data_IF_433013927697
#
_entry.id   IF_433013927697
#
_cell.length_a   1.000
_cell.length_b   1.000
_cell.length_c   1.000
_cell.angle_alpha   90.00
_cell.angle_beta   90.00
_cell.angle_gamma   90.00
#
_symmetry.space_group_name_H-M   'P 1'
#
loop_
_entity.id
_entity.type
_entity.pdbx_description
1 polymer ?
#
# COMPACT_ATOMS: atom_id res chain seq x y z
N UNK A 1 -10.09 -34.23 4.42
CA UNK A 1 -10.89 -33.07 5.15
C UNK A 1 -10.60 -31.71 4.40
N UNK A 2 -11.03 -31.19 3.34
CA UNK A 2 -11.08 -30.06 2.53
C UNK A 2 -11.97 -29.00 3.27
N UNK A 3 -11.57 -28.10 4.50
CA UNK A 3 -12.17 -27.02 5.21
C UNK A 3 -11.68 -25.64 3.96
N UNK A 4 -13.13 -25.46 3.71
CA UNK A 4 -13.66 -24.52 2.35
C UNK A 4 -12.68 -22.83 2.84
N UNK A 5 -11.60 -23.46 1.82
CA UNK A 5 -11.56 -21.49 1.47
C UNK A 5 -12.26 -20.49 0.79
N UNK A 6 -13.01 -20.52 1.82
CA UNK A 6 -14.16 -19.35 1.17
C UNK A 6 -15.57 -19.17 1.82
N UNK A 7 -15.73 -19.42 2.98
CA UNK A 7 -16.48 -18.53 3.82
C UNK A 7 -16.29 -17.29 3.93
N UNK A 8 -16.86 -16.15 3.75
CA UNK A 8 -17.31 -14.96 4.19
C UNK A 8 -16.63 -14.65 5.71
N UNK A 9 -15.82 -15.00 6.42
CA UNK A 9 -15.04 -14.56 7.88
C UNK A 9 -14.76 -13.31 8.10
N UNK A 10 -15.46 -12.16 8.78
CA UNK A 10 -15.47 -11.19 9.46
C UNK A 10 -14.03 -11.06 10.55
N UNK A 11 -13.12 -10.19 10.42
CA UNK A 11 -11.85 -10.18 10.52
C UNK A 11 -11.75 -10.81 12.22
N UNK A 12 -12.42 -10.39 12.82
CA UNK A 12 -12.74 -10.97 14.34
C UNK A 12 -12.79 -12.05 14.90
N UNK A 13 -13.68 -12.47 14.09
CA UNK A 13 -14.21 -14.29 13.88
C UNK A 13 -13.03 -14.84 13.44
N UNK A 14 -12.30 -14.58 12.13
CA UNK A 14 -11.22 -15.12 11.94
C UNK A 14 -9.98 -15.40 12.75
N UNK A 15 -9.47 -14.34 13.26
CA UNK A 15 -8.56 -14.02 15.09
C UNK A 15 -8.89 -15.10 15.83
N UNK A 16 -10.55 -15.13 16.22
CA UNK A 16 -11.15 -15.73 17.15
C UNK A 16 -10.78 -17.16 17.40
N UNK A 17 -11.21 -17.89 15.81
CA UNK A 17 -10.54 -19.47 14.95
C UNK A 17 -9.28 -19.70 15.51
N UNK A 18 -8.41 -19.03 15.72
CA UNK A 18 -7.05 -19.02 16.05
C UNK A 18 -6.73 -20.10 17.06
N UNK A 19 -5.85 -20.77 17.14
CA UNK A 19 -5.11 -21.44 18.28
C UNK A 19 -4.14 -20.74 18.96
N UNK A 20 -3.77 -20.31 19.41
CA UNK A 20 -2.75 -19.68 20.41
C UNK A 20 -1.51 -20.48 20.97
N UNK A 21 -1.75 -21.90 21.05
CA UNK A 21 -0.72 -23.06 21.23
C UNK A 21 -0.51 -23.38 19.75
N UNK A 22 -0.85 -23.14 18.75
CA UNK A 22 -0.23 -23.65 17.27
C UNK A 22 1.21 -22.64 17.53
N UNK A 23 2.40 -23.62 16.80
CA UNK A 23 3.61 -23.20 17.04
C UNK A 23 3.54 -22.46 15.92
N UNK A 24 4.42 -21.27 15.67
CA UNK A 24 4.93 -20.44 14.50
C UNK A 24 6.12 -21.41 13.65
N UNK A 25 5.76 -21.56 12.44
CA UNK A 25 6.49 -22.22 11.67
C UNK A 25 7.04 -20.88 10.37
N UNK A 26 8.40 -21.25 11.10
CA UNK A 26 9.64 -20.21 10.11
C UNK A 26 9.89 -21.12 8.97
N UNK A 27 10.49 -20.43 7.49
CA UNK A 27 10.85 -21.10 6.37
C UNK A 27 12.16 -21.75 6.88
N UNK A 28 12.19 -23.01 6.32
CA UNK A 28 13.53 -23.81 6.66
C UNK A 28 14.82 -23.38 5.87
N UNK A 29 14.09 -22.71 4.52
CA UNK A 29 15.20 -21.58 3.63
C UNK A 29 14.61 -20.57 3.31
N UNK A 30 15.15 -19.50 3.03
CA UNK A 30 14.56 -17.80 2.54
C UNK A 30 14.05 -18.43 0.95
N UNK A 31 14.67 -19.00 0.47
CA UNK A 31 14.45 -19.52 -0.87
C UNK A 31 12.97 -20.11 -1.22
N UNK A 32 12.61 -20.75 -0.15
CA UNK A 32 10.69 -21.40 -0.18
C UNK A 32 9.89 -20.03 -0.53
N UNK A 33 8.60 -20.52 -1.52
CA UNK A 33 7.60 -20.02 -1.41
C UNK A 33 6.83 -19.36 -0.61
N UNK A 34 7.09 -17.90 -0.52
CA UNK A 34 5.63 -17.59 0.50
C UNK A 34 4.20 -17.07 -0.03
N UNK A 35 4.31 -16.91 -1.47
CA UNK A 35 2.72 -16.50 -2.31
C UNK A 35 2.74 -16.64 -3.62
N UNK A 36 2.07 -17.41 -3.98
CA UNK A 36 1.27 -17.26 -5.40
C UNK A 36 0.44 -16.31 -6.10
N UNK A 37 1.53 -15.30 -6.77
CA UNK A 37 0.70 -14.05 -7.40
C UNK A 37 -0.17 -14.69 -8.69
N UNK A 38 -1.09 -14.69 -9.49
CA UNK A 38 -1.50 -15.09 -10.14
C UNK A 38 -1.81 -13.31 -11.31
N UNK A 39 -1.30 -13.38 -12.49
CA UNK A 39 -1.24 -12.29 -13.59
C UNK A 39 -1.74 -12.78 -14.67
N UNK A 40 -3.20 -11.80 -15.18
CA UNK A 40 -4.14 -12.17 -15.91
C UNK A 40 -3.40 -12.36 -17.25
N UNK A 41 -2.32 -11.96 -17.96
CA UNK A 41 -1.18 -12.42 -19.09
C UNK A 41 -2.36 -11.69 -20.07
N UNK A 42 -1.90 -11.07 -21.43
CA UNK A 42 -2.37 -10.64 -22.26
C UNK A 42 -2.52 -11.75 -23.27
N UNK A 43 -2.21 -12.55 -23.18
CA UNK A 43 -2.55 -13.88 -23.93
C UNK A 43 -3.53 -14.86 -23.41
N UNK A 44 -4.44 -14.62 -22.48
CA UNK A 44 -5.74 -15.36 -22.22
C UNK A 44 -5.15 -16.70 -20.78
N UNK A 45 -4.18 -16.74 -20.80
CA UNK A 45 -3.91 -17.95 -19.80
C UNK A 45 -3.19 -17.18 -18.65
N UNK A 46 -3.82 -17.23 -17.74
CA UNK A 46 -2.86 -16.37 -15.86
C UNK A 46 -1.67 -17.35 -16.01
N UNK A 47 -0.46 -16.45 -15.56
CA UNK A 47 0.92 -16.85 -15.45
C UNK A 47 0.54 -16.92 -13.83
N UNK A 48 1.23 -18.06 -13.26
CA UNK A 48 1.70 -17.95 -11.75
C UNK A 48 3.09 -17.31 -11.83
N UNK A 49 3.63 -16.35 -10.45
CA UNK A 49 4.36 -15.82 -9.81
C UNK A 49 4.46 -16.20 -8.70
N UNK A 50 5.68 -16.67 -8.08
CA UNK A 50 5.99 -17.63 -7.46
C UNK A 50 6.90 -16.54 -6.12
N UNK A 51 6.50 -15.58 -5.20
CA UNK A 51 7.35 -14.88 -4.62
C UNK A 51 8.35 -15.56 -3.19
N UNK A 52 9.61 -15.61 -3.14
CA UNK A 52 10.22 -16.20 -1.97
C UNK A 52 10.15 -15.07 -0.78
N UNK A 53 10.63 -15.89 0.64
CA UNK A 53 10.78 -15.21 1.81
C UNK A 53 11.71 -14.67 1.48
N UNK A 54 12.93 -14.13 0.76
CA UNK A 54 14.39 -13.69 0.74
C UNK A 54 13.70 -12.34 -0.62
N UNK A 55 12.89 -13.07 -0.84
CA UNK A 55 12.65 -11.94 -2.78
C UNK A 55 11.56 -10.37 -2.15
N UNK A 56 10.89 -11.48 -0.86
CA UNK A 56 9.59 -9.97 -0.65
C UNK A 56 10.86 -9.44 0.74
N UNK A 57 11.28 -10.02 1.40
CA UNK A 57 12.09 -9.06 2.25
C UNK A 57 13.21 -8.29 1.69
N UNK A 58 13.82 -8.21 0.65
CA UNK A 58 15.02 -7.79 0.25
C UNK A 58 13.99 -6.28 -0.77
N UNK A 59 12.88 -6.53 -1.25
CA UNK A 59 11.86 -5.39 -1.91
C UNK A 59 11.12 -5.02 -0.78
N UNK A 60 10.82 -5.66 0.81
CA UNK A 60 10.30 -4.61 1.43
C UNK A 60 11.59 -3.47 2.20
N UNK A 61 13.00 -4.21 2.24
CA UNK A 61 13.96 -3.08 2.59
C UNK A 61 14.47 -2.10 1.50
N UNK A 62 14.15 -2.56 0.04
CA UNK A 62 14.39 -1.08 -0.93
C UNK A 62 12.75 -0.43 -0.89
N UNK A 63 11.90 -0.94 -0.95
CA UNK A 63 10.46 0.08 -0.63
C UNK A 63 11.24 1.37 0.56
N UNK A 64 11.70 0.65 2.00
CA UNK A 64 11.75 1.12 2.89
C UNK A 64 12.84 2.52 2.34
N UNK A 65 14.28 2.11 1.90
CA UNK A 65 15.23 3.26 1.43
C UNK A 65 15.11 3.95 -0.06
N UNK A 66 13.97 3.46 -0.57
CA UNK A 66 13.89 4.29 -2.17
C UNK A 66 12.43 5.21 -1.34
N UNK A 67 11.86 5.49 -0.69
CA UNK A 67 10.73 5.94 -0.14
C UNK A 67 11.41 6.87 1.13
N UNK A 68 12.54 6.65 1.54
CA UNK A 68 12.74 7.34 2.77
C UNK A 68 11.63 6.94 4.00
N UNK A 69 11.50 5.77 4.19
CA UNK A 69 10.10 5.58 5.11
C UNK A 69 10.70 5.38 6.40
N UNK A 70 10.15 6.57 7.25
CA UNK A 70 10.39 6.96 8.61
C UNK A 70 10.23 5.26 9.18
N UNK A 71 10.47 5.35 10.42
CA UNK A 71 10.24 4.39 11.29
C UNK A 71 9.13 5.10 12.14
N UNK A 72 8.06 4.10 12.04
CA UNK A 72 6.81 4.05 12.66
C UNK A 72 6.00 4.58 12.04
N UNK A 73 5.67 4.73 10.93
CA UNK A 73 4.67 5.02 9.82
C UNK A 73 3.52 4.55 10.03
N UNK A 74 2.30 5.55 9.67
CA UNK A 74 0.93 5.03 9.79
C UNK A 74 0.66 5.26 8.49
N UNK A 75 0.29 3.75 7.91
CA UNK A 75 0.16 3.41 6.31
C UNK A 75 -1.23 3.07 6.00
N UNK A 76 -1.94 3.79 5.29
CA UNK A 76 -3.54 3.48 4.90
C UNK A 76 -3.50 2.69 3.54
N UNK A 77 -4.34 1.40 3.70
CA UNK A 77 -4.49 0.52 2.49
C UNK A 77 -5.81 1.50 1.84
N UNK A 78 -5.17 1.91 0.74
CA UNK A 78 -5.92 2.43 -0.38
C UNK A 78 -5.33 0.89 -1.60
N UNK A 79 -4.73 0.55 -1.43
CA UNK A 79 -4.29 -1.30 -2.72
C UNK A 79 -4.41 -2.17 -2.34
N UNK A 80 -5.11 -3.18 -2.90
CA UNK A 80 -5.29 -4.38 -2.54
C UNK A 80 -4.41 -5.13 -2.17
N UNK A 81 -4.37 -5.83 -0.62
CA UNK A 81 -3.33 -6.64 -0.35
C UNK A 81 -3.04 -8.11 -1.41
N UNK A 82 -3.94 -8.33 -2.52
CA UNK A 82 -3.78 -9.64 -2.63
C UNK A 82 -3.38 -9.13 -3.98
N UNK A 83 -3.05 -7.80 -4.97
CA UNK A 83 -2.81 -7.27 -6.31
C UNK A 83 -1.07 -7.00 -5.79
N UNK A 84 -0.35 -8.05 -6.46
CA UNK A 84 0.93 -8.03 -6.43
C UNK A 84 1.32 -7.69 -4.98
N UNK A 85 0.97 -8.30 -4.02
CA UNK A 85 1.02 -9.06 -2.75
C UNK A 85 1.53 -7.67 -2.07
N UNK A 86 0.54 -6.12 -2.40
CA UNK A 86 0.02 -5.28 -1.73
C UNK A 86 1.41 -3.98 -2.06
N UNK A 87 2.46 -4.57 -2.47
CA UNK A 87 3.71 -4.01 -3.35
C UNK A 87 4.59 -4.40 -2.29
N UNK A 88 4.94 -5.40 -1.40
CA UNK A 88 5.48 -5.69 -0.34
C UNK A 88 5.23 -4.86 0.89
N UNK A 89 4.00 -3.85 0.72
CA UNK A 89 4.10 -3.21 1.65
C UNK A 89 3.47 -3.70 2.87
N UNK A 90 3.02 -4.91 3.52
CA UNK A 90 2.73 -5.85 4.55
C UNK A 90 3.81 -6.11 5.47
N UNK A 91 4.94 -6.56 4.36
CA UNK A 91 6.34 -6.30 5.31
C UNK A 91 6.49 -5.45 5.17
N UNK A 92 7.03 -4.17 4.28
CA UNK A 92 7.65 -2.98 4.68
C UNK A 92 6.94 -2.07 5.96
N UNK A 93 6.09 -2.13 6.21
CA UNK A 93 5.66 -1.24 7.05
C UNK A 93 6.02 -2.11 8.26
N UNK A 94 5.35 -3.17 8.48
CA UNK A 94 5.79 -3.89 9.56
C UNK A 94 6.87 -4.27 9.94
N UNK A 95 8.50 -4.25 8.79
CA UNK A 95 9.39 -3.81 9.24
C UNK A 95 10.00 -2.85 9.75
N UNK A 96 9.27 -1.37 9.39
CA UNK A 96 9.54 -0.28 9.93
C UNK A 96 8.52 0.09 11.29
N UNK A 97 7.97 -0.92 11.69
CA UNK A 97 7.10 -1.04 12.86
C UNK A 97 6.16 -0.15 12.95
N UNK A 98 5.45 0.15 11.90
CA UNK A 98 4.37 0.99 11.44
C UNK A 98 2.96 0.74 11.77
N UNK A 99 1.78 1.38 11.64
CA UNK A 99 0.70 1.19 11.56
C UNK A 99 -0.18 1.04 10.28
N UNK A 100 -1.20 0.09 10.34
CA UNK A 100 -1.76 -0.75 9.06
C UNK A 100 -3.26 -0.13 9.62
N UNK A 101 -3.34 0.89 8.41
CA UNK A 101 -5.25 1.67 8.49
C UNK A 101 -6.00 0.82 7.96
N UNK A 102 -6.61 -0.07 7.77
CA UNK A 102 -7.43 -0.87 7.14
C UNK A 102 -8.60 -0.30 6.37
N UNK A 103 -9.05 -0.32 5.20
CA UNK A 103 -10.30 0.23 5.22
C UNK A 103 -11.47 -0.77 4.77
N UNK A 104 -12.25 -0.89 4.66
CA UNK A 104 -13.42 -1.98 4.07
C UNK A 104 -13.32 -1.84 2.68
N UNK A 105 -13.47 -0.71 1.82
CA UNK A 105 -13.58 -0.26 0.81
C UNK A 105 -12.70 0.82 0.69
N UNK A 106 -12.45 0.95 -0.72
CA UNK A 106 -12.02 2.74 -0.61
C UNK A 106 -12.45 3.21 -1.45
N UNK A 107 -13.58 3.96 -0.51
CA UNK A 107 -14.25 5.25 -0.22
C UNK A 107 -13.64 6.64 -0.29
N UNK A 108 -13.74 7.82 -0.99
CA UNK A 108 -12.98 9.37 -0.41
C UNK A 108 -13.42 9.78 0.86
N UNK A 109 -14.84 9.52 1.51
CA UNK A 109 -14.71 9.93 2.66
C UNK A 109 -13.96 9.02 3.87
N UNK A 110 -13.94 8.17 4.02
CA UNK A 110 -13.40 6.89 4.64
C UNK A 110 -11.93 7.11 4.66
N UNK A 111 -11.36 7.70 3.36
CA UNK A 111 -9.60 7.64 3.34
C UNK A 111 -9.54 9.21 4.02
N UNK A 112 -10.23 10.42 3.60
CA UNK A 112 -10.50 11.47 4.20
C UNK A 112 -10.31 11.19 5.74
N UNK A 113 -11.06 11.03 6.21
CA UNK A 113 -11.57 10.70 7.47
C UNK A 113 -10.45 9.77 8.50
N UNK A 114 -10.24 8.75 8.07
CA UNK A 114 -9.07 8.05 7.92
C UNK A 114 -7.70 8.82 8.29
N UNK A 115 -7.25 9.61 7.00
CA UNK A 115 -6.05 10.46 6.84
C UNK A 115 -6.00 11.02 8.17
N UNK A 116 -6.83 11.87 8.82
CA UNK A 116 -7.11 13.01 9.83
C UNK A 116 -7.14 12.48 10.83
N UNK A 117 -7.92 11.28 11.23
CA UNK A 117 -8.03 10.49 12.56
C UNK A 117 -6.83 9.94 12.88
N UNK A 118 -6.32 9.16 11.77
CA UNK A 118 -5.13 8.19 12.20
C UNK A 118 -3.94 8.61 12.07
N UNK A 119 -3.68 10.12 11.74
CA UNK A 119 -2.55 10.67 11.29
C UNK A 119 -1.63 9.59 10.08
N UNK A 120 -2.15 9.37 9.20
CA UNK A 120 -1.96 8.58 8.21
C UNK A 120 -0.73 9.59 7.26
N UNK A 121 0.19 8.64 7.28
CA UNK A 121 1.87 9.21 6.63
C UNK A 121 2.02 8.98 5.54
N UNK A 122 1.65 8.10 4.78
CA UNK A 122 1.73 7.25 4.17
C UNK A 122 0.94 6.20 2.80
N UNK A 123 0.64 6.31 1.81
CA UNK A 123 -0.57 5.53 1.31
C UNK A 123 -0.38 5.19 0.11
N UNK A 124 -0.64 3.77 -0.73
CA UNK A 124 -0.38 3.33 -2.18
C UNK A 124 -1.48 3.87 -2.73
N UNK A 125 -1.83 4.19 -4.45
CA UNK A 125 -2.74 3.63 -5.08
C UNK A 125 -2.05 3.68 -6.45
N UNK A 126 -3.39 3.34 -7.45
CA UNK A 126 -3.40 3.50 -9.00
C UNK A 126 -3.87 5.21 -9.56
N UNK A 127 -2.97 5.83 -10.07
CA UNK A 127 -4.22 7.46 -9.98
C UNK A 127 -5.55 7.07 -10.51
N UNK A 128 -6.00 5.98 -10.89
CA UNK A 128 -7.50 6.18 -10.63
C UNK A 128 -7.93 6.69 -8.96
N UNK A 129 -7.21 6.35 -7.99
CA UNK A 129 -7.16 6.11 -6.42
C UNK A 129 -7.39 7.75 -6.39
N UNK A 130 -5.92 8.17 -6.87
CA UNK A 130 -5.87 9.83 -6.95
C UNK A 130 -7.06 10.67 -7.60
N UNK A 131 -7.16 10.24 -8.53
CA UNK A 131 -8.52 11.08 -9.74
C UNK A 131 -9.54 10.67 -8.88
N UNK A 132 -10.25 9.77 -8.01
CA UNK A 132 -11.20 9.68 -7.22
C UNK A 132 -11.41 10.56 -6.04
N UNK A 133 -9.70 10.78 -5.25
CA UNK A 133 -10.02 11.70 -4.06
C UNK A 133 -9.98 13.30 -4.72
N UNK A 134 -9.11 13.06 -5.82
CA UNK A 134 -9.44 14.75 -6.62
C UNK A 134 -11.05 15.31 -6.53
N UNK A 135 -11.35 14.34 -7.19
CA UNK A 135 -13.31 14.96 -7.12
C UNK A 135 -14.31 14.65 -6.62
N UNK A 136 -13.52 14.28 -5.33
CA UNK A 136 -14.61 13.73 -3.93
C UNK A 136 -15.30 14.90 -3.62
N UNK A 137 -16.72 14.87 -3.38
CA UNK A 137 -17.26 16.22 -2.44
C UNK A 137 -16.10 16.22 -1.24
N UNK A 138 -15.88 17.40 -0.62
CA UNK A 138 -14.98 17.90 0.67
C UNK A 138 -14.12 17.82 0.23
N UNK A 139 -13.02 17.30 -0.68
CA UNK A 139 -11.85 16.93 -1.27
C UNK A 139 -11.12 18.55 -1.17
N UNK A 140 -11.71 19.92 -1.08
CA UNK A 140 -10.64 21.19 -0.81
C UNK A 140 -11.32 21.52 0.26
N UNK A 141 -12.00 20.64 1.22
CA UNK A 141 -12.11 21.22 3.19
C UNK A 141 -11.04 19.92 3.30
N UNK A 142 -10.83 18.81 2.72
CA UNK A 142 -9.66 17.84 3.46
C UNK A 142 -8.27 18.53 2.99
N UNK A 143 -7.96 18.92 1.81
CA UNK A 143 -6.58 19.69 1.54
C UNK A 143 -6.71 20.63 2.61
N UNK A 144 -7.13 21.59 2.86
CA UNK A 144 -6.80 22.62 3.70
C UNK A 144 -6.69 22.31 5.24
N UNK A 145 -7.47 20.72 5.59
CA UNK A 145 -7.28 20.60 7.09
C UNK A 145 -5.74 19.94 6.69
N UNK A 146 -5.51 19.25 5.92
CA UNK A 146 -4.06 19.09 5.72
C UNK A 146 -3.46 19.93 5.65
N UNK A 147 -3.03 20.82 4.90
CA UNK A 147 -2.55 22.40 5.22
C UNK A 147 -2.25 22.68 6.25
N UNK A 148 -3.47 23.04 7.14
CA UNK A 148 -3.63 23.68 8.31
C UNK A 148 -2.86 22.65 9.58
N UNK A 149 -2.64 21.09 9.25
CA UNK A 149 -2.14 19.90 9.66
C UNK A 149 -0.58 20.11 9.68
N UNK A 150 -0.33 20.62 8.67
CA UNK A 150 1.11 20.17 8.35
C UNK A 150 2.17 22.14 8.53
N UNK A 151 1.10 23.02 9.09
CA UNK A 151 1.39 24.19 9.08
C UNK A 151 2.16 24.16 10.58
N UNK A 152 1.05 23.11 11.16
CA UNK A 152 1.12 23.00 12.95
C UNK A 152 2.15 22.07 12.81
N UNK A 153 3.10 21.76 12.18
CA UNK A 153 4.07 20.51 12.63
C UNK A 153 3.85 19.27 12.18
N UNK A 154 2.82 19.19 11.75
CA UNK A 154 2.45 17.69 11.46
C UNK A 154 3.04 17.53 10.01
N UNK A 155 3.01 15.81 9.83
CA UNK A 155 3.42 15.57 8.69
C UNK A 155 2.73 15.28 7.71
N UNK A 156 3.34 15.99 6.70
CA UNK A 156 2.56 15.84 5.07
C UNK A 156 2.56 13.84 4.83
N UNK A 157 1.16 14.42 4.29
CA UNK A 157 0.76 12.92 3.24
C UNK A 157 1.75 12.54 2.31
N UNK A 158 1.78 11.17 1.89
CA UNK A 158 3.15 10.78 0.44
C UNK A 158 2.21 9.37 -0.14
N UNK A 159 2.25 9.80 -0.93
CA UNK A 159 1.59 8.71 -1.89
C UNK A 159 2.87 7.92 -2.99
N UNK A 160 2.62 7.07 -3.16
CA UNK A 160 3.43 5.88 -4.03
C UNK A 160 2.23 5.59 -5.07
N UNK A 161 2.23 6.13 -6.32
CA UNK A 161 1.31 6.00 -7.58
C UNK A 161 1.90 5.26 -8.70
N UNK A 162 1.30 3.79 -9.15
CA UNK A 162 1.80 3.09 -9.57
C UNK A 162 0.56 2.78 -10.66
N UNK A 163 0.93 1.22 -11.65
CA UNK A 163 0.18 0.77 -12.80
C UNK A 163 -0.24 1.81 -13.70
N UNK A 164 -0.43 2.38 -13.96
CA UNK A 164 -0.49 3.82 -14.96
C UNK A 164 0.18 4.76 -15.03
N UNK A 165 0.69 5.21 -15.93
CA UNK A 165 1.47 6.49 -15.90
C UNK A 165 0.56 8.14 -15.47
N UNK A 166 0.59 8.26 -13.88
CA UNK A 166 -0.01 9.57 -14.14
C UNK A 166 0.21 10.56 -14.41
N UNK A 167 -1.14 11.63 -15.38
CA UNK A 167 -1.23 12.26 -15.74
C UNK A 167 -0.45 13.64 -15.11
N UNK A 168 0.54 14.45 -15.15
CA UNK A 168 0.41 15.96 -14.68
C UNK A 168 0.01 16.70 -13.77
N UNK A 169 -1.24 16.58 -14.67
CA UNK A 169 -2.01 18.13 -13.88
C UNK A 169 -2.88 16.54 -12.44
N UNK A 170 -2.99 15.40 -12.85
CA UNK A 170 -2.91 14.66 -11.51
C UNK A 170 -2.06 15.18 -10.40
N UNK A 171 -0.89 15.00 -10.53
CA UNK A 171 0.10 15.65 -9.92
C UNK A 171 0.12 16.63 -9.00
N UNK A 172 0.25 17.81 -9.72
CA UNK A 172 -0.12 19.16 -9.22
C UNK A 172 -1.56 18.86 -8.17
N UNK A 173 -2.71 18.85 -8.58
CA UNK A 173 -3.49 18.54 -8.01
C UNK A 173 -3.72 18.35 -6.99
N UNK A 174 -2.63 16.90 -6.64
CA UNK A 174 -2.60 15.88 -5.69
C UNK A 174 -1.77 16.83 -4.47
N UNK A 175 -1.37 17.43 -5.25
CA UNK A 175 0.13 18.11 -4.16
C UNK A 175 -0.48 19.57 -3.81
N UNK A 176 -1.80 20.17 -4.47
CA UNK A 176 -2.68 20.82 -4.34
C UNK A 176 -3.45 20.95 -2.85
N UNK A 177 -3.68 19.52 -2.94
CA UNK A 177 -4.24 18.66 -2.00
C UNK A 177 -3.33 18.51 -0.30
N UNK A 178 -2.18 19.05 -0.69
CA UNK A 178 -1.14 18.67 0.22
C UNK A 178 -0.54 17.07 0.53
N UNK A 179 -1.19 16.30 -0.62
CA UNK A 179 -0.07 14.76 -0.52
C UNK A 179 0.97 15.20 -1.63
N UNK A 180 2.10 14.68 -1.00
CA UNK A 180 3.25 14.54 -2.39
C UNK A 180 3.27 13.24 -2.81
N UNK A 181 3.33 13.17 -4.66
CA UNK A 181 3.15 12.36 -5.15
C UNK A 181 4.14 11.47 -5.54
N UNK A 182 4.84 10.31 -5.24
CA UNK A 182 6.08 9.41 -6.29
C UNK A 182 5.22 8.38 -7.39
N UNK A 183 5.82 8.59 -8.61
CA UNK A 183 5.53 7.78 -9.74
C UNK A 183 6.37 6.48 -9.57
N UNK A 184 5.95 5.03 -9.73
CA UNK A 184 6.82 3.70 -9.85
C UNK A 184 6.68 3.22 -10.69
N UNK A 185 7.00 2.67 -10.97
CA UNK A 185 6.96 1.03 -11.76
C UNK A 185 7.64 0.13 -11.41
N UNK A 186 6.89 -1.17 -11.64
CA UNK A 186 7.06 -2.71 -11.50
C UNK A 186 6.43 -3.77 -11.91
N UNK A 187 6.88 -4.53 -11.28
CA UNK A 187 5.95 -6.06 -11.92
C UNK A 187 5.80 -6.92 -11.12
N UNK A 188 4.87 -7.98 -11.56
CA UNK A 188 4.52 -8.98 -10.77
C UNK A 188 5.60 -9.80 -10.45
N UNK A 189 6.46 -9.98 -11.44
CA UNK A 189 7.92 -10.80 -11.66
C UNK A 189 8.91 -10.23 -10.93
N UNK A 190 8.78 -8.81 -10.40
CA UNK A 190 9.84 -7.96 -9.70
C UNK A 190 9.51 -7.24 -8.18
N UNK A 191 8.63 -8.21 -7.42
CA UNK A 191 7.90 -8.23 -6.34
C UNK A 191 7.10 -6.86 -6.18
N UNK A 192 7.18 -5.92 -7.46
CA UNK A 192 6.55 -4.94 -6.96
C UNK A 192 7.51 -3.58 -7.43
N UNK A 193 7.37 -2.49 -7.40
CA UNK A 193 7.99 -1.46 -7.71
C UNK A 193 9.58 -1.66 -7.68
N UNK A 194 10.58 -1.23 -8.53
CA UNK A 194 12.12 -1.77 -8.97
C UNK A 194 12.37 -0.40 -9.36
N UNK A 195 11.60 0.76 -9.91
CA UNK A 195 12.20 1.95 -10.30
C UNK A 195 11.12 2.74 -9.71
N UNK A 196 11.87 3.84 -9.29
CA UNK A 196 10.78 5.29 -8.68
C UNK A 196 11.67 6.56 -9.23
N UNK A 197 10.43 7.37 -9.94
CA UNK A 197 10.45 9.06 -10.69
C UNK A 197 11.12 9.90 -9.32
N UNK A 198 12.59 9.35 -8.97
CA UNK A 198 12.63 10.64 -7.52
C UNK A 198 12.74 12.23 -8.23
N UNK A 199 12.11 12.54 -6.90
CA UNK A 199 12.33 14.52 -6.85
C UNK A 199 13.77 14.61 -6.97
N UNK A 200 14.28 15.80 -7.80
CA UNK A 200 15.32 16.11 -7.39
C UNK A 200 15.03 17.87 -6.78
N UNK A 201 15.85 17.40 -5.88
CA UNK A 201 16.16 19.29 -4.97
C UNK A 201 16.72 20.17 -5.96
N UNK A 202 15.94 20.91 -7.04
CA UNK A 202 16.94 22.28 -7.73
C UNK A 202 17.75 23.30 -6.54
#
# INVERSE_FOLDING_TARGET
GGGGWGEECEYEELLAGGCPEEPWRYPEDEWETQALNYTSGTTGRPKGVLFSHRGAALNSINNALIWSLPQHPSYLWTLPLFHCSGWCFPHTVTLQAGTHVCLRSVDPAAVFAAILSQRVSHLCGAPVVANMLLHAPGAAHFGAALTSAAAGGGQRVKMLCAGAPPPAAVLEAMEGLGVEVTHVYGLTESYGPAVACSWQEE
#
